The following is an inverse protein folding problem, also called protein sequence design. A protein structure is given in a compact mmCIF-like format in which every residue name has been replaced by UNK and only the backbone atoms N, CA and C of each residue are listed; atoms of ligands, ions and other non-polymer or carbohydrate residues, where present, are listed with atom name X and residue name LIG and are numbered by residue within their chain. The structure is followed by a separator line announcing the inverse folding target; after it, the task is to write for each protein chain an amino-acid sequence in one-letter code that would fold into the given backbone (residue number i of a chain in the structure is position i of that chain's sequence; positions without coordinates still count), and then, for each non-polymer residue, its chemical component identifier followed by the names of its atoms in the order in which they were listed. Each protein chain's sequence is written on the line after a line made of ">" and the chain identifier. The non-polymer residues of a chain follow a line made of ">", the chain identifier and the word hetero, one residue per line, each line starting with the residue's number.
data_IF_431175796973
#
_entry.id   IF_431175796973
#
_cell.length_a   1.000
_cell.length_b   1.000
_cell.length_c   1.000
_cell.angle_alpha   90.00
_cell.angle_beta   90.00
_cell.angle_gamma   90.00
#
_symmetry.space_group_name_H-M   'P 1'
#
loop_
_entity.id
_entity.type
_entity.pdbx_description
1 polymer ?
#
# COMPACT_ATOMS: atom_id res chain seq x y z
N UNK A 1 -8.39 -5.80 23.25
CA UNK A 1 -8.90 -4.92 22.09
C UNK A 1 -9.60 -6.11 20.94
N UNK A 2 -11.07 -6.90 20.75
CA UNK A 2 -11.34 -7.58 19.99
C UNK A 2 -11.49 -7.03 18.88
N UNK A 3 -10.25 -6.95 17.63
CA UNK A 3 -10.67 -6.64 16.30
C UNK A 3 -11.56 -7.55 15.44
N UNK A 4 -12.85 -6.76 15.08
CA UNK A 4 -13.81 -7.14 14.65
C UNK A 4 -13.30 -6.88 12.86
N UNK A 5 -12.88 -7.55 11.99
CA UNK A 5 -12.36 -7.46 10.59
C UNK A 5 -13.57 -6.93 10.05
N UNK A 6 -12.94 -5.44 9.50
CA UNK A 6 -13.72 -4.32 8.75
C UNK A 6 -14.48 -5.47 7.37
N UNK A 7 -15.61 -5.26 7.49
CA UNK A 7 -16.92 -5.99 6.26
C UNK A 7 -15.49 -4.76 4.97
N UNK A 8 -15.83 -5.93 4.28
CA UNK A 8 -14.53 -5.37 3.00
C UNK A 8 -15.59 -3.89 2.64
N UNK A 9 -14.88 -2.86 2.74
CA UNK A 9 -15.29 -1.77 2.40
C UNK A 9 -16.06 -2.03 1.10
N UNK A 10 -17.40 -1.54 0.49
CA UNK A 10 -17.77 -1.96 -1.22
C UNK A 10 -16.76 -0.41 -2.05
N UNK A 11 -16.01 0.26 -0.86
CA UNK A 11 -14.83 1.29 -1.76
C UNK A 11 -13.47 0.25 -1.29
N UNK A 12 -12.99 -0.61 -0.71
CA UNK A 12 -11.96 -1.29 -0.45
C UNK A 12 -11.08 -1.11 -2.13
N UNK A 13 -9.64 -0.40 -1.62
CA UNK A 13 -8.71 -0.41 -2.55
C UNK A 13 -7.87 -1.68 -2.67
N UNK A 14 -7.13 -2.13 -3.54
CA UNK A 14 -6.27 -2.62 -3.30
C UNK A 14 -4.84 -2.28 -3.63
N UNK A 15 -3.52 -2.23 -2.67
CA UNK A 15 -2.56 -1.71 -3.68
C UNK A 15 -1.82 -2.60 -3.49
N UNK A 16 -0.95 -2.83 -4.87
CA UNK A 16 0.42 -3.97 -5.09
C UNK A 16 1.47 -3.01 -4.41
N UNK A 17 2.74 -3.64 -3.88
CA UNK A 17 3.58 -2.90 -4.17
C UNK A 17 4.92 -3.35 -4.27
N UNK A 18 5.65 -3.23 -5.40
CA UNK A 18 6.96 -3.59 -5.50
C UNK A 18 7.85 -2.56 -5.19
N UNK A 19 9.00 -3.13 -4.15
CA UNK A 19 9.98 -2.10 -3.06
C UNK A 19 11.18 -2.29 -4.94
N UNK A 20 11.63 -3.02 -5.69
CA UNK A 20 12.49 -2.88 -6.65
C UNK A 20 13.90 -3.52 -6.24
N UNK A 21 13.37 -4.11 -5.16
CA UNK A 21 15.03 -5.11 -4.49
C UNK A 21 14.20 -6.61 -5.08
N UNK A 22 13.57 -6.86 -6.03
CA UNK A 22 12.59 -8.22 -6.15
C UNK A 22 11.45 -8.50 -4.90
N UNK A 23 11.77 -8.00 -3.90
CA UNK A 23 10.12 -8.19 -3.23
C UNK A 23 9.14 -7.10 -3.36
N UNK A 24 8.05 -7.73 -2.74
CA UNK A 24 6.39 -7.12 -2.83
C UNK A 24 6.09 -7.22 -1.91
N UNK A 25 4.68 -6.30 -1.85
CA UNK A 25 3.89 -6.55 -0.69
C UNK A 25 2.43 -6.20 -1.25
N UNK A 26 1.28 -6.22 -0.53
CA UNK A 26 0.06 -5.87 -0.78
C UNK A 26 -0.80 -5.26 0.58
N UNK A 27 -1.40 -4.26 0.50
CA UNK A 27 -2.18 -3.48 1.41
C UNK A 27 -3.55 -3.42 0.86
N UNK A 28 -4.32 -2.57 2.15
CA UNK A 28 -5.37 -2.03 1.47
C UNK A 28 -6.02 -1.31 2.33
N UNK A 29 -7.09 -0.19 1.23
CA UNK A 29 -7.13 1.08 2.24
C UNK A 29 -8.52 1.01 2.16
N UNK A 30 -9.77 1.93 2.57
CA UNK A 30 -10.90 1.84 2.29
C UNK A 30 -11.73 2.87 1.52
N UNK A 31 -10.31 3.23 0.42
CA UNK A 31 -11.23 4.65 -0.46
C UNK A 31 -11.42 5.66 0.39
N UNK A 32 -11.29 6.18 1.32
CA UNK A 32 -11.36 6.88 2.44
C UNK A 32 -13.01 7.55 2.28
N UNK A 33 -13.51 6.06 2.73
CA UNK A 33 -15.07 5.83 2.84
C UNK A 33 -15.52 6.11 4.08
N UNK A 34 -14.86 6.09 4.95
CA UNK A 34 -15.03 6.72 6.59
C UNK A 34 -13.49 7.87 6.61
N UNK A 35 -14.21 9.24 6.36
CA UNK A 35 -12.29 10.28 6.51
C UNK A 35 -11.95 9.87 8.13
N UNK A 36 -10.77 9.96 8.04
CA UNK A 36 -10.32 9.86 9.38
C UNK A 36 -10.02 8.70 10.09
N UNK A 37 -10.54 7.49 9.40
CA UNK A 37 -10.53 6.84 10.12
C UNK A 37 -9.57 5.66 10.60
N UNK A 38 -8.99 5.55 11.99
CA UNK A 38 -7.61 5.28 12.26
C UNK A 38 -7.10 4.18 11.62
N UNK A 39 -7.65 3.31 10.73
CA UNK A 39 -6.86 2.15 9.42
C UNK A 39 -7.41 2.03 8.06
N UNK A 40 -8.26 3.02 7.75
CA UNK A 40 -8.81 3.22 7.05
C UNK A 40 -7.76 3.60 5.48
N UNK A 41 -6.26 3.70 6.22
CA UNK A 41 -5.28 3.20 5.11
C UNK A 41 -4.42 2.49 4.87
N UNK A 42 -4.05 2.22 3.75
CA UNK A 42 -2.99 1.08 3.84
C UNK A 42 -1.49 1.46 4.47
N UNK A 43 -1.12 0.17 5.57
CA UNK A 43 0.53 -0.02 5.32
C UNK A 43 0.91 -0.79 5.15
N UNK A 44 2.19 -0.41 5.10
CA UNK A 44 3.49 -1.78 4.74
C UNK A 44 4.67 -0.92 5.63
N UNK A 45 5.27 -1.90 6.18
CA UNK A 45 6.86 -1.75 6.25
C UNK A 45 7.74 -2.97 5.46
N UNK A 46 8.45 -2.12 4.59
CA UNK A 46 9.92 -2.85 4.36
C UNK A 46 10.92 -2.72 4.50
N UNK A 47 12.00 -3.46 4.61
CA UNK A 47 13.49 -3.47 5.05
C UNK A 47 14.56 -3.64 3.92
N UNK A 48 15.02 -3.33 3.71
CA UNK A 48 16.04 -3.39 2.13
C UNK A 48 17.24 -3.72 2.69
N UNK A 49 18.11 -4.95 2.17
CA UNK A 49 18.74 -5.66 2.65
C UNK A 49 20.50 -5.12 2.51
N UNK A 50 20.32 -4.37 1.26
CA UNK A 50 21.35 -3.95 0.55
C UNK A 50 21.30 -1.92 0.47
N UNK A 51 21.98 -0.81 0.91
CA UNK A 51 22.62 0.32 0.58
C UNK A 51 21.94 0.87 -0.94
N UNK A 52 21.66 1.54 -1.40
CA UNK A 52 21.32 0.87 -2.87
C UNK A 52 19.93 3.11 -3.22
N UNK A 53 19.53 3.22 -4.35
CA UNK A 53 17.98 3.71 -5.01
C UNK A 53 17.60 2.26 -5.42
N UNK A 54 16.25 2.66 -4.73
CA UNK A 54 15.24 1.91 -4.98
C UNK A 54 13.97 2.51 -5.61
N UNK A 55 13.62 2.17 -6.99
CA UNK A 55 12.45 3.03 -7.84
C UNK A 55 11.24 1.93 -6.67
N UNK A 56 10.16 2.31 -6.11
CA UNK A 56 9.17 1.45 -5.35
C UNK A 56 7.90 1.73 -6.48
N UNK A 57 7.31 1.16 -7.12
CA UNK A 57 5.82 0.92 -7.35
C UNK A 57 4.89 0.66 -6.89
N UNK A 58 3.62 1.61 -6.84
CA UNK A 58 2.34 1.12 -6.14
C UNK A 58 1.54 0.91 -7.03
N UNK A 59 0.58 0.33 -7.30
CA UNK A 59 -0.49 -0.11 -8.56
C UNK A 59 -1.91 -0.08 -7.66
N UNK A 60 -2.86 0.46 -7.45
CA UNK A 60 -4.03 0.40 -6.71
C UNK A 60 -4.78 -0.01 -7.72
N UNK A 61 -5.76 -0.69 -7.44
CA UNK A 61 -6.91 -1.09 -7.86
C UNK A 61 -8.60 -0.85 -6.87
N UNK A 62 -9.25 0.23 -7.38
CA UNK A 62 -10.34 -0.03 -7.18
C UNK A 62 -11.72 -1.24 -7.20
N UNK A 63 -12.70 -0.98 -6.54
CA UNK A 63 -13.98 -2.18 -6.82
C UNK A 63 -14.41 -2.20 -8.19
N UNK A 64 -14.75 -0.63 -8.82
CA UNK A 64 -15.28 -0.68 -9.92
C UNK A 64 -14.23 -0.75 -10.80
N UNK A 65 -12.80 -1.22 -10.63
CA UNK A 65 -11.98 -1.58 -11.89
C UNK A 65 -11.09 -0.41 -11.56
N UNK A 66 -11.52 0.98 -11.27
CA UNK A 66 -10.10 2.38 -11.33
C UNK A 66 -9.03 1.61 -10.96
N UNK A 67 -7.90 2.28 -11.84
CA UNK A 67 -6.57 2.29 -11.55
C UNK A 67 -5.67 3.26 -11.31
N UNK A 68 -4.88 3.60 -10.12
CA UNK A 68 -3.59 4.15 -10.47
C UNK A 68 -2.36 3.33 -10.12
N UNK A 69 -1.60 4.32 -10.66
CA UNK A 69 0.11 4.45 -10.56
C UNK A 69 0.91 5.16 -9.91
N UNK A 70 1.98 4.75 -8.52
CA UNK A 70 2.71 5.73 -8.29
C UNK A 70 4.18 5.39 -8.03
N UNK A 71 5.07 6.22 -8.36
CA UNK A 71 6.32 5.88 -8.22
C UNK A 71 6.61 6.68 -7.20
N UNK A 72 8.26 5.91 -6.20
CA UNK A 72 9.16 6.48 -4.88
C UNK A 72 9.91 6.24 -5.13
N UNK A 73 11.22 7.19 -5.30
CA UNK A 73 12.17 7.12 -5.27
C UNK A 73 13.14 6.99 -3.59
N UNK A 74 13.38 5.57 -3.31
CA UNK A 74 14.03 5.66 -1.82
C UNK A 74 15.31 5.36 -1.96
N UNK A 75 16.07 5.82 -1.13
CA UNK A 75 17.78 6.17 -0.96
C UNK A 75 17.49 5.21 0.26
N UNK A 76 18.91 4.34 0.33
CA UNK A 76 19.08 3.59 1.70
C UNK A 76 20.36 3.52 2.06
N UNK A 77 20.94 3.82 2.87
CA UNK A 77 22.55 4.00 3.13
C UNK A 77 22.99 5.13 2.66
N UNK A 78 22.88 6.31 2.78
CA UNK A 78 24.22 7.11 2.70
C UNK A 78 24.98 7.66 3.60
#
# INVERSE_FOLDING_TARGET
>A
MNYKPMPTSPDQITERWDFGDGTTGVTHSDGNAVKLAPQGYGRIEHTYAKPGRYLVRVESTAPDGAEARMYLDVIVGK
#
